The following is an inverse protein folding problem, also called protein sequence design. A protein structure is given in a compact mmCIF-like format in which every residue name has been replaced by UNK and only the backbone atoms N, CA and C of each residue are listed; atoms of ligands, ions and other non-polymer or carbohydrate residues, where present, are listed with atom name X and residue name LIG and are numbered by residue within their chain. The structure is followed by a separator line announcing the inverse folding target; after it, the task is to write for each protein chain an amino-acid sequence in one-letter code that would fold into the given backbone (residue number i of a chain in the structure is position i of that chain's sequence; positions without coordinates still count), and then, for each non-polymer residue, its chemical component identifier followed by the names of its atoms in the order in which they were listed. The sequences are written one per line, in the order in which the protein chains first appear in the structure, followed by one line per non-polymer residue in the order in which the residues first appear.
data_IF_623444044398
#
_entry.id   IF_623444044398
#
_cell.length_a   1.000
_cell.length_b   1.000
_cell.length_c   1.000
_cell.angle_alpha   90.00
_cell.angle_beta   90.00
_cell.angle_gamma   90.00
#
_symmetry.space_group_name_H-M   'P 1'
#
loop_
_entity.id
_entity.type
_entity.pdbx_description
1 polymer ?
#
# COMPACT_ATOMS: atom_id res chain seq x y z
N UNK A 1 -8.50 -4.45 -14.85
CA UNK A 1 -7.49 -3.43 -15.05
C UNK A 1 -5.77 -3.93 -15.77
N UNK A 2 -5.82 -2.93 -16.48
CA UNK A 2 -3.90 -3.44 -17.01
C UNK A 2 -3.03 -3.77 -16.11
N UNK A 3 -2.44 -5.03 -16.93
CA UNK A 3 -1.63 -5.96 -15.92
C UNK A 3 0.14 -5.46 -16.27
N UNK A 4 0.93 -4.93 -15.55
CA UNK A 4 2.36 -4.73 -15.64
C UNK A 4 3.26 -5.86 -15.62
N UNK A 5 3.37 -6.87 -16.97
CA UNK A 5 4.23 -7.76 -17.31
C UNK A 5 5.15 -7.99 -16.12
N UNK A 6 5.32 -9.49 -15.70
CA UNK A 6 6.28 -9.66 -15.01
C UNK A 6 6.56 -10.62 -15.00
N UNK A 7 8.06 -11.22 -15.03
CA UNK A 7 8.28 -12.65 -15.21
C UNK A 7 7.29 -13.52 -14.09
N UNK A 8 6.71 -14.35 -14.90
CA UNK A 8 5.99 -15.06 -13.57
C UNK A 8 6.30 -16.15 -13.33
N UNK A 9 7.50 -16.29 -13.00
CA UNK A 9 8.57 -17.32 -11.58
C UNK A 9 9.21 -16.18 -10.60
N UNK A 10 9.15 -15.18 -10.72
CA UNK A 10 9.00 -13.96 -9.56
C UNK A 10 7.85 -14.04 -8.71
N UNK A 11 6.73 -14.33 -8.92
CA UNK A 11 5.89 -14.69 -7.55
C UNK A 11 4.92 -13.31 -7.53
N UNK A 12 5.54 -12.04 -8.43
CA UNK A 12 5.58 -10.61 -8.00
C UNK A 12 4.09 -10.50 -9.28
N UNK A 13 2.77 -9.89 -8.96
CA UNK A 13 2.02 -9.12 -9.82
C UNK A 13 2.06 -7.36 -9.57
N UNK A 14 1.59 -7.40 -10.80
CA UNK A 14 1.43 -5.37 -11.02
C UNK A 14 0.10 -5.31 -11.94
N UNK A 15 0.04 -4.23 -11.68
CA UNK A 15 -1.43 -3.88 -12.35
C UNK A 15 -1.57 -2.40 -12.01
N UNK A 16 -2.50 -2.06 -13.20
CA UNK A 16 -2.28 -0.49 -13.40
C UNK A 16 -3.47 0.10 -13.04
N UNK A 17 -3.69 1.10 -11.95
CA UNK A 17 -4.70 1.76 -11.57
C UNK A 17 -4.86 2.98 -12.15
N UNK A 18 -6.07 3.70 -12.25
CA UNK A 18 -6.10 5.07 -12.95
C UNK A 18 -5.36 6.18 -12.39
N UNK A 19 -4.75 7.18 -13.12
CA UNK A 19 -3.75 8.15 -12.47
C UNK A 19 -4.81 9.11 -11.39
N UNK A 20 -5.80 9.21 -11.62
CA UNK A 20 -7.05 10.02 -11.38
C UNK A 20 -6.94 9.25 -9.53
N UNK A 21 -6.51 8.20 -9.16
CA UNK A 21 -7.04 7.68 -8.20
C UNK A 21 -5.40 7.56 -7.62
N UNK A 22 -4.23 7.76 -8.02
CA UNK A 22 -3.05 8.02 -7.44
C UNK A 22 -2.64 9.83 -7.24
N UNK A 23 -3.47 10.40 -7.90
CA UNK A 23 -3.58 12.09 -7.71
C UNK A 23 -4.14 12.13 -6.16
N UNK A 24 -5.77 11.49 -6.62
CA UNK A 24 -6.85 11.55 -5.34
C UNK A 24 -5.59 10.73 -3.91
N UNK A 25 -4.86 10.02 -3.87
CA UNK A 25 -3.74 9.63 -3.04
C UNK A 25 -2.91 10.88 -2.48
N UNK A 26 -2.52 11.18 -3.23
CA UNK A 26 -1.08 12.36 -3.34
C UNK A 26 -2.19 13.68 -2.74
N UNK A 27 -3.21 13.98 -3.16
CA UNK A 27 -3.73 15.01 -2.87
C UNK A 27 -4.22 14.74 -1.23
N UNK A 28 -4.86 13.46 -0.87
CA UNK A 28 -5.01 13.05 0.61
C UNK A 28 -4.19 13.53 1.28
N UNK A 29 -2.89 12.72 1.03
CA UNK A 29 -1.75 12.56 1.91
C UNK A 29 -0.95 14.17 2.16
N UNK A 30 -0.72 15.10 1.15
CA UNK A 30 -0.84 16.57 1.03
C UNK A 30 -1.59 17.62 2.38
N UNK A 31 -3.26 16.87 2.35
CA UNK A 31 -3.94 17.75 2.75
C UNK A 31 -4.30 17.29 4.14
N UNK A 32 -3.68 16.42 4.40
CA UNK A 32 -3.95 15.53 6.04
C UNK A 32 -2.46 15.57 7.01
N UNK A 33 -1.66 16.63 6.88
CA UNK A 33 -0.59 16.94 7.71
C UNK A 33 -0.41 16.73 8.98
N UNK A 34 -1.48 16.59 9.97
CA UNK A 34 -2.24 16.51 10.98
C UNK A 34 -1.88 15.16 11.78
N UNK A 35 -2.16 14.29 9.95
CA UNK A 35 -1.88 12.77 10.69
C UNK A 35 -0.51 12.44 10.27
N UNK A 36 0.57 13.17 9.91
CA UNK A 36 1.77 12.83 9.15
C UNK A 36 2.76 12.27 10.92
N UNK A 37 3.30 11.08 10.45
CA UNK A 37 3.85 10.50 11.19
C UNK A 37 5.60 10.37 10.93
N UNK A 38 6.31 10.18 11.95
CA UNK A 38 7.88 9.40 11.33
C UNK A 38 8.08 8.34 10.83
N UNK A 39 8.76 7.52 10.40
CA UNK A 39 8.46 6.17 9.54
C UNK A 39 9.02 5.74 10.78
N UNK A 40 8.65 4.21 10.99
CA UNK A 40 9.62 3.30 12.22
C UNK A 40 9.88 2.44 12.19
N UNK A 41 10.49 1.65 13.10
CA UNK A 41 11.07 0.26 12.43
C UNK A 41 10.88 -0.83 13.73
N UNK A 42 10.77 -1.89 13.67
CA UNK A 42 10.03 -2.55 14.77
C UNK A 42 9.21 -3.55 14.85
N UNK A 43 8.56 -4.23 14.91
CA UNK A 43 7.27 -4.75 15.54
C UNK A 43 6.43 -4.76 16.52
N UNK A 44 6.79 -5.26 17.26
CA UNK A 44 6.50 -5.13 18.84
C UNK A 44 6.98 -3.96 20.39
N UNK A 45 7.80 -3.90 19.56
CA UNK A 45 8.29 -2.05 19.89
C UNK A 45 8.76 -0.99 18.70
N UNK A 46 7.77 -0.74 18.28
CA UNK A 46 8.25 0.65 17.41
C UNK A 46 9.01 1.87 17.34
N UNK A 47 9.91 2.03 17.02
CA UNK A 47 11.39 3.19 17.21
C UNK A 47 11.61 4.08 15.96
N UNK A 48 12.14 5.34 16.38
CA UNK A 48 12.48 5.86 15.04
C UNK A 48 13.76 5.63 14.79
N UNK A 49 14.47 4.90 13.58
CA UNK A 49 15.37 4.87 13.60
C UNK A 49 15.93 5.08 11.88
N UNK A 50 16.17 6.15 11.82
CA UNK A 50 16.96 7.30 10.62
C UNK A 50 17.83 6.06 9.67
N UNK A 51 18.84 5.80 10.17
CA UNK A 51 19.69 4.74 9.76
C UNK A 51 19.31 3.54 8.52
N UNK A 52 17.92 3.11 9.41
CA UNK A 52 17.11 1.82 8.29
C UNK A 52 16.41 2.64 7.59
N UNK A 53 15.35 3.30 8.39
CA UNK A 53 14.50 3.63 7.61
C UNK A 53 13.97 5.61 8.12
N UNK A 54 14.31 6.44 7.00
CA UNK A 54 14.10 7.91 6.91
C UNK A 54 12.71 8.00 5.87
N UNK A 55 11.84 8.12 6.40
CA UNK A 55 9.82 8.74 6.03
C UNK A 55 9.20 9.50 6.65
N UNK A 56 8.13 10.12 5.58
CA UNK A 56 7.05 10.77 6.25
C UNK A 56 5.85 9.61 6.17
N UNK A 57 4.92 9.01 7.32
CA UNK A 57 3.80 8.03 6.89
C UNK A 57 2.68 8.57 7.77
N UNK A 58 1.54 8.16 6.95
CA UNK A 58 0.08 8.46 7.43
C UNK A 58 -0.53 7.11 7.52
N UNK A 59 -1.17 6.76 8.47
CA UNK A 59 -2.43 5.55 8.66
C UNK A 59 -3.67 6.09 8.41
N UNK A 60 -4.76 5.05 7.19
CA UNK A 60 -5.84 5.16 6.77
C UNK A 60 -6.52 3.60 7.37
N UNK A 61 -7.38 3.88 8.00
CA UNK A 61 -8.28 2.92 8.46
C UNK A 61 -8.84 2.56 7.16
N UNK A 62 -9.17 1.23 7.06
CA UNK A 62 -10.51 0.64 5.99
C UNK A 62 -11.77 0.73 5.93
N UNK A 63 -12.21 1.79 6.80
CA UNK A 63 -13.07 1.81 7.26
C UNK A 63 -13.58 3.60 6.28
N UNK A 64 -12.47 4.08 6.42
CA UNK A 64 -12.26 5.92 5.76
C UNK A 64 -12.97 6.03 4.64
N UNK A 65 -14.62 6.38 4.84
CA UNK A 65 -15.46 6.94 3.71
C UNK A 65 -14.08 7.41 2.52
N UNK A 66 -13.37 7.91 1.96
CA UNK A 66 -12.57 8.25 1.52
C UNK A 66 -12.01 7.22 0.44
N UNK A 67 -11.24 5.99 1.21
CA UNK A 67 -10.27 4.99 1.05
C UNK A 67 -11.74 4.07 0.42
N UNK A 68 -12.55 3.12 1.08
CA UNK A 68 -13.50 2.79 0.21
C UNK A 68 -14.12 3.07 -0.97
N UNK A 69 -14.23 4.63 -0.92
CA UNK A 69 -14.73 5.31 -2.69
C UNK A 69 -13.76 4.87 -3.58
N UNK A 70 -12.67 5.45 -3.04
CA UNK A 70 -11.54 5.56 -4.48
C UNK A 70 -10.73 4.44 -4.15
N UNK A 71 -9.63 4.45 -3.52
CA UNK A 71 -8.43 3.12 -3.86
C UNK A 71 -8.73 1.85 -3.01
N UNK A 72 -9.50 1.28 -2.29
CA UNK A 72 -9.51 0.17 -1.53
C UNK A 72 -10.05 -1.02 -2.84
N UNK A 73 -11.42 -0.41 -3.64
CA UNK A 73 -11.73 -1.10 -4.89
C UNK A 73 -10.74 -1.70 -5.59
N UNK A 74 -9.52 -1.01 -6.10
CA UNK A 74 -8.62 -1.41 -7.03
C UNK A 74 -7.81 -2.15 -6.22
N UNK A 75 -7.58 -2.14 -4.50
CA UNK A 75 -6.69 -2.54 -3.93
C UNK A 75 -6.85 -4.08 -4.10
N UNK A 76 -8.79 -4.57 -3.69
CA UNK A 76 -8.60 -5.78 -3.90
C UNK A 76 -9.05 -6.14 -5.14
N UNK A 77 -9.05 -5.71 -6.50
CA UNK A 77 -9.42 -6.12 -7.82
C UNK A 77 -7.72 -7.02 -7.95
N UNK A 78 -6.67 -5.85 -7.61
CA UNK A 78 -5.49 -6.24 -7.74
C UNK A 78 -5.25 -7.79 -6.93
N UNK A 79 -5.47 -7.84 -5.73
CA UNK A 79 -5.52 -9.34 -4.80
C UNK A 79 -6.45 -10.32 -5.68
N UNK A 80 -7.41 -9.75 -6.05
CA UNK A 80 -7.94 -11.16 -6.67
C UNK A 80 -7.38 -11.46 -8.04
N UNK A 81 -6.51 -10.84 -9.03
CA UNK A 81 -5.99 -10.90 -9.57
C UNK A 81 -4.80 -11.39 -9.35
N UNK A 82 -4.30 -11.48 -8.40
CA UNK A 82 -3.20 -12.27 -8.33
C UNK A 82 -3.56 -13.60 -7.84
N UNK A 83 -4.70 -13.51 -6.49
CA UNK A 83 -4.92 -14.92 -6.89
C UNK A 83 -5.49 -15.87 -7.67
N UNK A 84 -5.87 -15.25 -9.17
CA UNK A 84 -6.15 -15.91 -10.06
C UNK A 84 -5.01 -16.31 -10.42
N UNK A 85 -3.72 -15.25 -10.83
CA UNK A 85 -2.70 -15.57 -11.51
C UNK A 85 -1.49 -16.33 -10.74
N UNK A 86 -1.29 -16.60 -9.57
CA UNK A 86 -1.09 -17.51 -8.33
C UNK A 86 -2.22 -18.07 -7.32
N UNK A 87 -2.68 -19.60 -8.12
CA UNK A 87 -4.26 -19.61 -6.95
C UNK A 87 -3.69 -21.01 -6.03
N UNK A 88 -2.21 -21.34 -6.01
CA UNK A 88 -1.75 -21.87 -4.84
C UNK A 88 -1.43 -20.75 -3.63
N UNK A 89 -1.50 -19.24 -3.93
CA UNK A 89 -1.42 -18.17 -2.72
C UNK A 89 -2.26 -18.51 -2.05
N UNK A 90 -3.45 -18.98 -2.25
CA UNK A 90 -4.85 -19.50 -1.66
C UNK A 90 -5.31 -20.49 -1.25
N UNK A 91 -4.37 -21.45 -1.39
CA UNK A 91 -5.01 -22.59 -0.72
C UNK A 91 -4.84 -22.90 0.96
N UNK A 92 -3.85 -22.74 1.30
CA UNK A 92 -3.50 -23.37 2.19
C UNK A 92 -4.73 -22.68 3.51
N UNK A 93 -3.89 -21.08 3.36
CA UNK A 93 -5.00 -20.09 4.09
C UNK A 93 -5.74 -18.93 3.39
N UNK A 94 -6.90 -18.54 3.33
CA UNK A 94 -7.39 -17.37 2.90
C UNK A 94 -7.25 -16.11 3.40
N UNK A 95 -6.24 -15.24 2.35
CA UNK A 95 -5.91 -14.08 3.01
C UNK A 95 -6.75 -12.94 2.45
N UNK A 96 -6.67 -11.69 3.12
CA UNK A 96 -7.19 -10.24 2.23
C UNK A 96 -7.19 -9.07 3.19
N UNK A 97 -6.89 -7.93 2.77
CA UNK A 97 -6.52 -6.75 3.97
C UNK A 97 -7.81 -7.05 4.88
N UNK A 98 -6.46 -6.93 6.01
CA UNK A 98 -6.78 -6.74 6.88
C UNK A 98 -6.36 -5.63 8.15
N UNK A 99 -5.18 -4.89 7.69
CA UNK A 99 -4.85 -4.28 8.42
C UNK A 99 -5.02 -2.57 7.93
N UNK A 100 -4.84 -1.47 8.52
CA UNK A 100 -4.91 0.13 7.92
C UNK A 100 -4.38 0.27 6.60
N UNK A 101 -4.33 0.93 5.78
CA UNK A 101 -3.47 1.28 4.42
C UNK A 101 -2.59 2.39 5.73
N UNK A 102 -1.35 2.24 4.44
CA UNK A 102 -0.16 3.06 5.01
C UNK A 102 0.47 4.03 3.95
N UNK A 103 -0.11 5.22 3.96
CA UNK A 103 1.18 5.61 2.91
C UNK A 103 2.07 6.44 3.05
N UNK A 104 3.23 6.12 2.65
CA UNK A 104 4.23 6.09 2.67
C UNK A 104 5.20 7.59 1.53
N UNK A 105 6.07 8.55 2.71
CA UNK A 105 6.38 9.59 1.52
C UNK A 105 7.91 9.81 1.70
N UNK A 106 8.83 9.49 0.67
CA UNK A 106 10.16 9.06 0.64
C UNK A 106 10.05 11.10 -0.07
N UNK A 107 11.22 12.04 0.66
CA UNK A 107 11.91 12.38 -0.31
C UNK A 107 13.63 12.14 -0.69
N UNK A 108 14.18 12.84 -1.68
CA UNK A 108 14.89 12.58 -2.52
C UNK A 108 16.27 12.32 -1.03
N UNK A 109 16.99 11.30 -1.27
CA UNK A 109 18.23 11.03 -0.33
C UNK A 109 17.68 10.35 1.03
N UNK A 110 15.74 10.06 1.10
CA UNK A 110 15.28 9.44 2.12
C UNK A 110 15.20 8.29 1.33
N UNK A 111 15.28 7.20 2.63
CA UNK A 111 15.12 5.84 2.17
C UNK A 111 14.48 4.34 3.14
N UNK A 112 14.64 3.25 2.96
CA UNK A 112 14.10 2.44 3.89
C UNK A 112 15.52 1.09 3.43
#
# INVERSE_FOLDING_TARGET
MKEYEIDYGSFIGGWYIPEKICDDLIELYQTSQHLWEEGTVGVAKKRIDEKYKKNTEMYIHPNDFTMISTYLPYLHECLEEYKKKYPYSDRVNTYNISTPIKIQYYKPGEGF
#
